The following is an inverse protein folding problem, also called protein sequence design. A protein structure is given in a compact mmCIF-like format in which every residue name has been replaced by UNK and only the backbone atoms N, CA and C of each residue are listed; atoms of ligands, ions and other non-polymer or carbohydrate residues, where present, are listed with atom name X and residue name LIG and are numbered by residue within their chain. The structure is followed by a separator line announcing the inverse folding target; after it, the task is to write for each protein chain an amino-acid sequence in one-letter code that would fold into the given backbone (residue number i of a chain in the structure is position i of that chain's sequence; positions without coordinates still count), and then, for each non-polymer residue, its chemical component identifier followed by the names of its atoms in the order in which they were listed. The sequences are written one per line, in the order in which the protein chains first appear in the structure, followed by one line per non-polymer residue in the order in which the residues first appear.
data_IF_075659077247
#
_entry.id   IF_075659077247
#
_cell.length_a   1.000
_cell.length_b   1.000
_cell.length_c   1.000
_cell.angle_alpha   90.00
_cell.angle_beta   90.00
_cell.angle_gamma   90.00
#
_symmetry.space_group_name_H-M   'P 1'
#
loop_
_entity.id
_entity.type
_entity.pdbx_description
1 polymer ?
#
# COMPACT_ATOMS: atom_id res chain seq x y z
N UNK A 1 8.34 -8.05 -1.46
CA UNK A 1 6.61 -8.60 -1.38
C UNK A 1 6.79 -9.62 -1.78
N UNK A 2 6.62 -10.47 -1.80
CA UNK A 2 6.16 -12.11 -3.24
C UNK A 2 4.71 -11.61 -2.83
N UNK A 3 4.58 -11.93 -4.48
CA UNK A 3 3.21 -11.97 -5.03
C UNK A 3 1.52 -12.45 -3.94
N UNK A 4 2.13 -13.99 -3.02
CA UNK A 4 0.93 -14.28 -2.42
C UNK A 4 0.80 -13.45 -1.28
N UNK A 5 1.93 -12.86 -0.32
CA UNK A 5 1.65 -12.39 0.53
C UNK A 5 1.05 -10.61 0.46
N UNK A 6 1.39 -10.19 -0.71
CA UNK A 6 0.68 -9.31 -1.81
C UNK A 6 -0.74 -9.20 -2.11
N UNK A 7 -1.00 -10.26 -2.03
CA UNK A 7 -2.38 -10.55 -2.21
C UNK A 7 -3.20 -10.32 -1.38
N UNK A 8 -3.05 -11.15 -0.01
CA UNK A 8 -3.32 -10.93 1.08
C UNK A 8 -3.62 -9.99 1.93
N UNK A 9 -2.47 -9.05 1.89
CA UNK A 9 -2.20 -7.69 2.18
C UNK A 9 -3.21 -7.05 1.41
N UNK A 10 -3.41 -6.66 0.46
CA UNK A 10 -4.68 -6.13 -0.64
C UNK A 10 -6.09 -6.33 -0.18
N UNK A 11 -6.27 -8.00 -0.28
CA UNK A 11 -7.75 -8.66 0.14
C UNK A 11 -7.73 -7.83 1.77
N UNK A 12 -6.84 -7.38 2.71
CA UNK A 12 -7.35 -6.62 3.72
C UNK A 12 -7.39 -5.73 3.87
N UNK A 13 -6.76 -4.86 2.87
CA UNK A 13 -6.81 -3.20 2.70
C UNK A 13 -8.17 -2.98 1.85
N UNK A 14 -8.59 -4.20 1.06
CA UNK A 14 -10.06 -3.61 0.47
C UNK A 14 -11.03 -4.09 1.34
N UNK A 15 -11.19 -4.85 1.83
CA UNK A 15 -12.04 -5.18 3.50
C UNK A 15 -12.18 -4.16 4.09
N UNK A 16 -11.57 -3.06 4.11
CA UNK A 16 -11.50 -2.47 5.45
C UNK A 16 -11.23 -0.71 4.54
N UNK A 17 -11.09 -0.76 3.50
CA UNK A 17 -11.91 0.33 2.52
C UNK A 17 -11.15 1.27 2.68
N UNK A 18 -9.20 0.56 3.10
CA UNK A 18 -8.78 1.69 2.59
C UNK A 18 -8.03 2.14 1.28
N UNK A 19 -7.71 3.19 1.08
CA UNK A 19 -6.72 3.83 0.10
C UNK A 19 -5.43 3.80 0.38
N UNK A 20 -4.55 3.00 -1.04
CA UNK A 20 -3.16 2.69 -0.91
C UNK A 20 -2.35 2.91 -1.99
N UNK A 21 -1.39 2.99 -1.86
CA UNK A 21 -0.69 3.32 -3.17
C UNK A 21 0.45 1.78 -2.99
N UNK A 22 0.77 0.86 -4.37
CA UNK A 22 1.65 0.04 -4.36
C UNK A 22 2.75 0.36 -5.03
N UNK A 23 4.21 0.26 -4.69
CA UNK A 23 5.60 0.78 -4.95
C UNK A 23 5.66 -1.18 -6.11
N UNK A 24 5.59 -1.37 -7.26
CA UNK A 24 6.72 -2.82 -7.71
C UNK A 24 8.13 -2.92 -7.63
N UNK A 25 8.68 -3.63 -7.49
CA UNK A 25 10.04 -4.18 -7.68
C UNK A 25 10.59 -3.96 -9.72
N UNK A 26 11.10 -2.78 -9.51
CA UNK A 26 11.87 -2.75 -10.93
C UNK A 26 10.82 -2.25 -11.71
N UNK A 27 9.84 -1.21 -10.75
CA UNK A 27 8.74 -0.20 -11.85
C UNK A 27 8.96 1.12 -11.42
N UNK A 28 9.11 1.78 -11.87
CA UNK A 28 8.94 3.50 -11.85
C UNK A 28 7.87 4.18 -12.00
N UNK A 29 6.90 3.32 -11.29
CA UNK A 29 5.24 3.90 -11.59
C UNK A 29 4.65 3.56 -10.26
N UNK A 30 3.91 4.29 -9.11
CA UNK A 30 3.01 3.97 -8.22
C UNK A 30 2.36 3.40 -8.53
N UNK A 31 1.10 2.89 -8.27
CA UNK A 31 -0.16 2.23 -8.44
C UNK A 31 -0.80 2.50 -7.32
N UNK A 32 -1.96 3.34 -7.28
CA UNK A 32 -3.00 3.43 -6.20
C UNK A 32 -4.52 3.34 -6.73
N UNK A 33 -5.04 2.48 -5.42
CA UNK A 33 -6.37 2.53 -4.84
C UNK A 33 -6.88 3.88 -4.43
N UNK A 34 -8.06 4.77 -4.85
CA UNK A 34 -8.91 5.62 -4.16
C UNK A 34 -8.40 6.27 -4.99
N UNK A 35 -9.54 7.28 -5.74
CA UNK A 35 -9.98 8.37 -7.22
C UNK A 35 -9.28 9.50 -6.23
N UNK A 36 -9.32 9.92 -5.07
CA UNK A 36 -8.56 11.22 -4.22
C UNK A 36 -7.42 11.03 -3.93
N UNK A 37 -7.06 9.72 -3.69
CA UNK A 37 -5.43 9.35 -3.37
C UNK A 37 -4.55 9.59 -4.65
N UNK A 38 -4.80 8.78 -5.72
CA UNK A 38 -4.43 8.84 -7.52
C UNK A 38 -4.63 10.92 -7.86
N UNK A 39 -5.61 11.53 -7.34
CA UNK A 39 -5.80 12.48 -7.46
C UNK A 39 -4.37 13.81 -6.77
N UNK A 40 -4.51 13.46 -5.49
CA UNK A 40 -2.86 14.07 -4.61
C UNK A 40 -2.02 13.98 -5.13
N UNK A 41 -1.63 12.23 -5.39
CA UNK A 41 -0.38 11.81 -5.73
C UNK A 41 -0.27 12.42 -7.17
N UNK A 42 -0.75 12.61 -8.55
CA UNK A 42 -0.86 13.52 -9.61
C UNK A 42 -0.29 14.72 -8.94
N UNK A 43 0.18 15.21 -8.27
CA UNK A 43 1.04 16.82 -8.18
C UNK A 43 2.24 16.62 -7.97
N UNK A 44 3.03 17.34 -8.90
CA UNK A 44 4.18 17.44 -8.92
C UNK A 44 4.78 17.63 -7.62
N UNK A 45 5.67 16.72 -7.42
CA UNK A 45 6.68 16.52 -5.87
C UNK A 45 5.94 15.93 -4.93
N UNK A 46 4.86 15.31 -5.34
CA UNK A 46 4.42 14.00 -4.48
C UNK A 46 4.57 12.88 -4.41
N UNK A 47 5.37 12.66 -5.10
CA UNK A 47 5.78 10.94 -5.80
C UNK A 47 7.29 10.33 -4.61
N UNK A 48 6.90 8.86 -4.32
CA UNK A 48 8.04 8.17 -3.39
C UNK A 48 9.22 8.74 -4.53
N UNK A 49 10.51 8.75 -3.62
CA UNK A 49 11.97 8.89 -4.49
C UNK A 49 11.88 7.93 -5.39
N UNK A 50 12.48 8.44 -6.73
CA UNK A 50 12.54 7.76 -7.67
C UNK A 50 11.18 7.27 -8.89
N UNK A 51 10.56 7.14 -8.34
CA UNK A 51 8.98 7.17 -9.20
C UNK A 51 9.11 7.97 -10.04
N UNK A 52 8.15 8.12 -11.39
CA UNK A 52 8.40 8.82 -12.17
C UNK A 52 6.14 9.17 -12.74
N UNK A 53 5.67 8.01 -12.58
CA UNK A 53 4.15 8.00 -12.56
C UNK A 53 3.23 7.43 -12.15
N UNK A 54 1.96 7.99 -12.01
CA UNK A 54 1.09 7.27 -11.24
C UNK A 54 0.29 6.66 -12.47
N UNK A 55 -0.66 5.30 -11.90
CA UNK A 55 -1.71 4.35 -12.20
C UNK A 55 -2.11 3.57 -11.48
N UNK A 56 -4.16 4.03 -12.59
CA UNK A 56 -4.62 3.22 -11.17
C UNK A 56 -4.42 1.42 -11.37
N UNK A 57 -4.56 1.09 -9.65
CA UNK A 57 -3.99 -0.13 -9.30
C UNK A 57 -5.00 -1.05 -10.10
N UNK A 58 -4.64 -2.30 -10.53
CA UNK A 58 -5.50 -3.59 -11.53
C UNK A 58 -5.07 -4.31 -10.82
N UNK A 59 -6.05 -5.38 -10.16
CA UNK A 59 -5.92 -6.63 -9.46
C UNK A 59 -5.33 -7.92 -10.57
N UNK A 60 -5.54 -7.71 -11.58
CA UNK A 60 -4.75 -8.39 -12.44
C UNK A 60 -2.91 -8.31 -12.75
N UNK A 61 -2.86 -7.45 -12.48
CA UNK A 61 -1.54 -7.02 -13.03
C UNK A 61 -0.73 -6.91 -11.79
N UNK A 62 -0.95 -7.65 -10.53
CA UNK A 62 -0.42 -7.62 -8.91
C UNK A 62 1.33 -8.81 -9.18
N UNK A 63 2.31 -8.02 -9.09
CA UNK A 63 3.18 -8.72 -9.12
C UNK A 63 3.99 -8.51 -7.74
N UNK A 64 5.69 -8.79 -7.61
CA UNK A 64 6.02 -8.58 -6.49
C UNK A 64 6.54 -7.32 -6.07
N UNK A 65 5.88 -6.66 -5.02
CA UNK A 65 5.93 -5.25 -4.53
C UNK A 65 7.06 -5.04 -3.56
N UNK A 66 7.76 -3.54 -3.94
CA UNK A 66 8.55 -3.09 -3.34
C UNK A 66 8.33 -2.46 -1.45
N UNK A 67 6.47 -2.24 -1.75
CA UNK A 67 6.33 -1.16 -0.92
C UNK A 67 4.75 -1.22 -0.90
N UNK A 68 3.97 -0.93 0.02
CA UNK A 68 2.60 -0.52 -0.18
C UNK A 68 2.84 0.67 1.15
N UNK A 69 1.77 1.37 0.65
CA UNK A 69 1.64 2.85 1.53
C UNK A 69 -0.19 2.83 1.76
N UNK A 70 -0.75 2.37 2.80
CA UNK A 70 -2.06 2.02 3.33
C UNK A 70 -2.31 3.58 4.00
N UNK A 71 -3.91 4.44 3.66
CA UNK A 71 -4.50 4.95 4.62
C UNK A 71 -5.69 4.81 4.69
N UNK A 72 -6.54 5.19 6.09
CA UNK A 72 -7.85 5.24 5.87
C UNK A 72 -8.54 6.80 6.62
N UNK A 73 -9.90 7.36 6.59
CA UNK A 73 -10.12 8.11 6.46
C UNK A 73 -10.87 8.15 7.98
N UNK A 74 -11.23 6.89 8.70
CA UNK A 74 -11.44 6.70 10.09
C UNK A 74 -10.50 6.24 10.86
N UNK A 75 -10.03 6.54 11.80
CA UNK A 75 -9.23 5.73 13.01
C UNK A 75 -9.88 4.49 13.37
N UNK A 76 -10.80 4.42 13.72
CA UNK A 76 -11.07 3.28 14.37
C UNK A 76 -10.97 2.17 13.35
N UNK A 77 -11.61 2.25 11.86
CA UNK A 77 -11.12 1.15 10.98
C UNK A 77 -9.80 0.92 10.47
N UNK A 78 -8.81 2.10 10.84
CA UNK A 78 -7.34 1.73 10.65
C UNK A 78 -7.09 1.19 11.35
N UNK A 79 -7.39 1.09 12.96
CA UNK A 79 -7.06 0.70 13.62
C UNK A 79 -7.38 -0.81 13.69
N UNK A 80 -8.66 -1.79 13.07
CA UNK A 80 -8.88 -2.48 13.01
C UNK A 80 -8.21 -3.42 11.72
N UNK A 81 -7.57 -2.52 10.98
CA UNK A 81 -7.02 -2.83 9.61
C UNK A 81 -5.90 -2.99 9.89
N UNK A 82 -5.12 -2.41 11.01
CA UNK A 82 -3.63 -2.21 11.00
C UNK A 82 -3.52 -3.70 12.19
N UNK A 83 -4.14 -4.04 12.64
CA UNK A 83 -4.36 -5.23 13.98
C UNK A 83 -4.59 -6.48 13.08
N UNK A 84 -5.72 -6.50 11.95
CA UNK A 84 -5.71 -7.29 11.13
C UNK A 84 -3.87 -7.79 10.43
N UNK A 85 -3.32 -6.39 9.75
CA UNK A 85 -2.01 -6.47 9.02
C UNK A 85 -1.11 -7.19 9.85
N UNK A 86 -1.32 -6.78 11.45
CA UNK A 86 -0.03 -7.34 11.82
C UNK A 86 0.07 -8.77 12.16
N UNK A 87 -1.43 -9.30 11.67
CA UNK A 87 -1.31 -11.26 11.91
C UNK A 87 -0.67 -11.85 11.04
N UNK A 88 -0.42 -10.65 9.67
CA UNK A 88 0.27 -11.58 8.47
C UNK A 88 1.94 -11.70 9.11
N UNK A 89 2.21 -12.39 8.92
CA UNK A 89 3.74 -13.35 9.29
C UNK A 89 4.76 -12.91 8.64
N UNK A 90 4.62 -12.50 7.52
CA UNK A 90 5.62 -12.46 6.46
C UNK A 90 6.14 -10.79 5.82
N UNK A 91 5.23 -9.54 6.78
CA UNK A 91 5.04 -8.48 6.43
C UNK A 91 5.55 -7.85 7.67
N UNK A 92 6.53 -6.44 7.14
CA UNK A 92 6.56 -5.47 8.56
C UNK A 92 5.50 -4.32 8.28
N UNK A 93 4.72 -4.26 8.84
CA UNK A 93 4.07 -2.95 9.36
C UNK A 93 4.27 -1.73 10.08
N UNK A 94 4.81 -0.48 9.63
CA UNK A 94 5.11 0.43 10.37
C UNK A 94 3.99 1.43 10.27
N UNK A 95 3.60 1.79 12.06
CA UNK A 95 2.95 3.28 11.32
C UNK A 95 3.45 4.48 11.38
N UNK A 96 2.92 5.06 10.00
CA UNK A 96 3.19 6.58 9.42
C UNK A 96 2.69 7.71 10.48
N UNK A 97 1.38 7.42 11.06
CA UNK A 97 0.36 8.54 11.55
C UNK A 97 -0.86 7.54 12.12
N UNK A 98 -1.35 8.58 12.86
CA UNK A 98 -2.76 8.05 13.23
C UNK A 98 -3.98 6.90 12.52
N UNK A 99 -3.80 7.65 10.92
CA UNK A 99 -4.34 6.92 10.28
C UNK A 99 -3.83 6.62 8.75
N UNK A 100 -2.65 6.13 9.09
CA UNK A 100 -1.66 5.61 7.76
C UNK A 100 -0.37 4.94 8.37
N UNK A 101 -0.20 3.76 7.74
CA UNK A 101 0.74 2.77 7.80
C UNK A 101 1.89 2.37 6.46
N UNK A 102 3.32 2.16 6.38
CA UNK A 102 3.39 1.25 5.56
C UNK A 102 3.84 0.02 5.72
N UNK A 103 3.89 -0.57 4.45
CA UNK A 103 4.15 -2.25 4.52
C UNK A 103 5.31 -2.69 3.72
N UNK A 104 5.90 -3.44 4.28
CA UNK A 104 6.91 -4.13 3.69
C UNK A 104 7.03 -5.27 3.63
N UNK A 105 7.93 -5.95 2.82
CA UNK A 105 8.17 -7.80 3.19
C UNK A 105 8.69 -7.48 4.61
N UNK A 106 8.55 -9.01 5.03
CA UNK A 106 8.97 -9.19 6.70
C UNK A 106 10.79 -9.43 6.30
N UNK A 107 11.21 -10.42 5.44
CA UNK A 107 12.54 -10.50 5.48
C UNK A 107 13.46 -9.28 4.67
N UNK A 108 13.72 -8.50 5.02
CA UNK A 108 14.75 -7.46 5.52
C UNK A 108 16.65 -8.65 5.06
N UNK A 109 16.95 -8.86 4.17
CA UNK A 109 18.19 -10.01 4.27
C UNK A 109 18.33 -8.83 3.05
#
# INVERSE_FOLDING_TARGET
MPVLDLVIVIDILIKYQCDFIISYQDDDNLYCVGEKLLKIKSKPGAFLDGMKQLKPFCFDDIRIANKIVAKHSSKIMFQEMYTALKQVLNINVEPLSEYGCDIVHGNSN
#
